data_IF_567471335799
#
_entry.id   IF_567471335799
#
_cell.length_a   1.000
_cell.length_b   1.000
_cell.length_c   1.000
_cell.angle_alpha   90.00
_cell.angle_beta   90.00
_cell.angle_gamma   90.00
#
_symmetry.space_group_name_H-M   'P 1'
#
loop_
_entity.id
_entity.type
_entity.pdbx_description
1 polymer ?
#
# COMPACT_ATOMS: atom_id res chain seq x y z
N UNK A 1 16.80 -16.46 10.20
CA UNK A 1 15.74 -16.73 9.34
C UNK A 1 15.83 -15.34 8.46
N UNK A 2 16.16 -15.99 7.19
CA UNK A 2 16.18 -14.36 6.80
C UNK A 2 14.15 -13.94 5.84
N UNK A 3 13.94 -12.99 6.46
CA UNK A 3 12.57 -12.94 6.06
C UNK A 3 12.41 -12.82 4.37
N UNK A 4 12.24 -13.63 3.70
CA UNK A 4 11.74 -13.20 1.83
C UNK A 4 10.44 -12.30 2.35
N UNK A 5 11.11 -11.18 2.14
CA UNK A 5 10.28 -9.93 2.04
C UNK A 5 9.03 -10.42 0.65
N UNK A 6 7.93 -10.74 1.28
CA UNK A 6 6.73 -11.58 0.56
C UNK A 6 7.07 -10.32 -0.89
N UNK A 7 6.68 -11.06 -2.04
CA UNK A 7 6.08 -10.34 -3.04
C UNK A 7 4.21 -10.21 -3.13
N UNK A 8 3.94 -9.18 -3.27
CA UNK A 8 2.47 -9.51 -3.13
C UNK A 8 2.30 -7.89 -4.04
N UNK A 9 0.56 -8.48 -4.97
CA UNK A 9 0.26 -7.10 -6.03
C UNK A 9 -1.17 -7.43 -5.69
N UNK A 10 -1.86 -6.21 -5.71
CA UNK A 10 -3.57 -6.34 -5.63
C UNK A 10 -3.76 -4.91 -6.00
N UNK A 11 -4.79 -5.17 -7.10
CA UNK A 11 -6.05 -3.68 -6.99
C UNK A 11 -6.77 -2.93 -5.99
N UNK A 12 -6.52 -1.94 -5.61
CA UNK A 12 -7.44 -1.16 -4.70
C UNK A 12 -8.39 -0.23 -5.18
N UNK A 13 -9.14 -0.39 -4.92
CA UNK A 13 -10.47 0.47 -5.49
C UNK A 13 -11.67 0.97 -3.95
N UNK A 14 -11.04 2.77 -3.78
CA UNK A 14 -11.12 3.04 -2.63
C UNK A 14 -11.97 4.62 -3.34
N UNK A 15 -12.86 5.22 -2.03
CA UNK A 15 -13.52 6.58 -3.46
C UNK A 15 -12.59 7.55 -2.91
N UNK A 16 -11.32 7.45 -2.55
CA UNK A 16 -10.72 8.29 -2.59
C UNK A 16 -8.97 7.89 -3.62
N UNK A 17 -8.94 6.60 -3.96
CA UNK A 17 -8.05 5.94 -5.12
C UNK A 17 -8.63 4.88 -5.37
N UNK A 18 -7.89 4.68 -7.20
CA UNK A 18 -8.25 3.79 -7.74
C UNK A 18 -6.62 3.33 -8.26
N UNK A 19 -6.54 2.18 -8.21
CA UNK A 19 -4.86 1.84 -8.15
C UNK A 19 -4.51 0.43 -7.99
N UNK A 20 -3.28 0.29 -7.75
CA UNK A 20 -2.62 -0.82 -7.74
C UNK A 20 -1.28 -0.41 -6.13
N UNK A 21 -1.86 -1.71 -5.44
CA UNK A 21 -0.46 -1.71 -4.25
C UNK A 21 0.16 -3.14 -4.64
N UNK A 22 1.89 -2.86 -4.92
CA UNK A 22 3.03 -3.66 -5.03
C UNK A 22 3.91 -3.77 -3.63
N UNK A 23 3.91 -5.10 -3.10
CA UNK A 23 5.20 -4.88 -2.24
C UNK A 23 6.06 -5.90 -3.20
N UNK A 24 7.51 -5.46 -3.22
CA UNK A 24 8.45 -6.06 -3.78
C UNK A 24 9.65 -5.70 -3.23
N UNK A 25 10.48 -6.69 -2.76
CA UNK A 25 11.62 -6.44 -2.09
C UNK A 25 11.18 -5.32 -0.66
N UNK A 26 10.18 -5.73 -0.13
CA UNK A 26 10.12 -4.94 0.91
C UNK A 26 9.84 -3.34 1.08
N UNK A 27 9.92 -3.23 -0.76
CA UNK A 27 9.57 -2.07 -0.80
C UNK A 27 7.92 -2.31 -1.24
N UNK A 28 6.93 -0.74 -1.19
CA UNK A 28 5.87 -0.52 -1.24
C UNK A 28 5.78 0.44 -2.03
N UNK A 29 5.15 0.04 -3.60
CA UNK A 29 5.09 0.21 -4.74
C UNK A 29 2.70 0.69 -4.81
N UNK A 30 3.03 2.45 -4.55
CA UNK A 30 2.07 2.83 -4.95
C UNK A 30 1.95 3.22 -6.39
N UNK A 31 0.55 2.97 -7.21
CA UNK A 31 0.32 3.49 -8.29
C UNK A 31 -1.44 3.38 -8.86
N UNK A 32 -1.61 4.61 -8.83
CA UNK A 32 -3.20 4.92 -9.10
C UNK A 32 -3.53 6.16 -9.36
N UNK A 33 -4.65 6.58 -9.58
CA UNK A 33 -5.04 8.19 -9.51
C UNK A 33 -6.19 8.41 -8.48
N UNK A 34 -6.01 9.38 -8.19
CA UNK A 34 -7.45 10.08 -7.09
C UNK A 34 -8.55 10.17 -8.20
N UNK A 35 -9.77 9.69 -7.98
CA UNK A 35 -10.89 9.83 -8.99
C UNK A 35 -11.46 11.51 -8.71
N UNK A 36 -11.38 11.92 -7.35
CA UNK A 36 -11.53 13.87 -7.45
C UNK A 36 -11.04 14.31 -8.39
N UNK A 37 -9.83 14.27 -8.40
CA UNK A 37 -9.36 15.01 -9.07
C UNK A 37 -8.39 14.88 -10.34
N UNK A 38 -8.52 13.39 -10.58
CA UNK A 38 -7.52 12.87 -11.60
C UNK A 38 -6.04 13.09 -11.85
N UNK A 39 -5.59 13.22 -10.45
CA UNK A 39 -4.10 13.31 -10.12
C UNK A 39 -3.65 12.01 -10.26
N UNK A 40 -2.33 11.71 -10.95
CA UNK A 40 -1.85 10.36 -10.68
C UNK A 40 -1.04 10.36 -9.39
N UNK A 41 -1.18 9.49 -8.88
CA UNK A 41 -0.30 8.91 -7.49
C UNK A 41 0.18 7.89 -7.82
N UNK A 42 1.59 8.45 -7.82
CA UNK A 42 3.41 6.86 -7.46
C UNK A 42 3.81 7.38 -6.49
N UNK A 43 4.05 6.39 -5.72
CA UNK A 43 4.93 6.21 -4.08
C UNK A 43 5.44 5.02 -3.66
N UNK A 44 6.53 5.24 -3.86
CA UNK A 44 7.62 4.26 -3.21
C UNK A 44 7.75 4.10 -2.06
N UNK A 45 7.76 3.37 -1.09
CA UNK A 45 7.68 3.51 0.08
C UNK A 45 8.65 2.05 0.69
N UNK A 46 9.96 2.30 1.67
CA UNK A 46 10.47 1.37 2.30
C UNK A 46 9.49 0.77 3.31
N UNK A 47 9.28 -0.68 3.40
CA UNK A 47 8.28 -1.08 4.27
C UNK A 47 9.28 -0.83 6.02
N UNK A 48 10.43 -0.80 6.01
CA UNK A 48 11.11 -0.72 7.23
C UNK A 48 11.28 0.75 7.43
N UNK A 49 10.54 1.89 6.55
CA UNK A 49 10.21 3.57 7.07
C UNK A 49 10.17 3.19 8.34
N UNK A 50 8.90 2.40 8.62
CA UNK A 50 7.89 2.42 10.55
C UNK A 50 7.99 1.62 10.32
N UNK A 51 7.65 0.97 11.88
CA UNK A 51 6.95 -0.04 12.60
C UNK A 51 5.66 -0.82 11.65
N UNK A 52 4.93 0.19 12.16
CA UNK A 52 3.31 0.18 11.50
C UNK A 52 3.54 -0.36 10.26
N UNK A 53 4.26 0.46 9.10
CA UNK A 53 4.18 -0.22 7.61
C UNK A 53 4.19 -1.33 7.57
N UNK A 54 5.63 -1.65 8.67
CA UNK A 54 6.46 -3.45 8.37
C UNK A 54 5.27 -4.24 8.61
N UNK A 55 3.84 -3.77 9.88
CA UNK A 55 3.25 -4.78 10.24
C UNK A 55 2.27 -5.10 9.27
N UNK A 56 1.96 -3.51 8.89
CA UNK A 56 0.89 -3.68 7.60
C UNK A 56 1.24 -4.46 6.00
N UNK A 57 2.60 -4.66 5.96
CA UNK A 57 2.98 -4.91 4.64
C UNK A 57 3.01 -6.65 5.43
N UNK A 58 3.21 -6.89 5.96
CA UNK A 58 3.38 -9.12 6.62
C UNK A 58 2.20 -8.90 6.57
N UNK A 59 1.14 -8.01 7.25
CA UNK A 59 -0.54 -8.47 7.31
C UNK A 59 -1.15 -8.60 5.59
N UNK A 60 -0.99 -7.70 4.64
CA UNK A 60 -1.18 -7.44 3.56
C UNK A 60 -0.51 -8.41 2.46
N UNK A 61 1.06 -9.05 2.97
CA UNK A 61 1.23 -10.25 2.13
C UNK A 61 0.76 -11.31 2.67
N UNK A 62 0.29 -11.81 3.52
CA UNK A 62 -0.26 -12.96 4.62
C UNK A 62 -1.92 -12.97 3.88
N UNK A 63 -2.10 -12.17 3.31
CA UNK A 63 -3.41 -12.18 2.53
C UNK A 63 -4.78 -11.94 3.09
N UNK A 64 -4.48 -10.83 4.73
CA UNK A 64 -5.28 -10.03 5.35
C UNK A 64 -6.32 -9.26 4.54
N UNK A 65 -7.31 -9.00 4.16
CA UNK A 65 -8.47 -8.66 3.63
C UNK A 65 -8.56 -6.98 4.44
N UNK A 66 -9.01 -5.91 3.53
CA UNK A 66 -8.80 -4.82 3.85
C UNK A 66 -8.05 -3.94 4.86
N UNK A 67 -6.73 -4.85 4.41
CA UNK A 67 -5.19 -4.03 4.63
C UNK A 67 -5.11 -3.02 3.58
N UNK A 68 -5.14 -3.02 2.96
CA UNK A 68 -5.49 -2.40 1.66
C UNK A 68 -5.23 -0.48 2.05
N UNK A 69 -6.82 -0.29 2.12
CA UNK A 69 -7.02 0.96 2.44
C UNK A 69 -6.43 1.36 4.05
N UNK A 70 -5.91 0.88 4.83
CA UNK A 70 -4.75 1.17 6.19
C UNK A 70 -3.72 1.69 5.75
N UNK A 71 -3.35 0.50 4.88
CA UNK A 71 -1.85 0.95 4.24
C UNK A 71 -1.65 2.27 3.32
N UNK A 72 -2.93 2.45 2.84
CA UNK A 72 -2.98 3.79 1.91
C UNK A 72 -3.24 5.11 2.67
N UNK A 73 -4.31 4.73 3.58
CA UNK A 73 -4.38 6.28 4.87
C UNK A 73 -2.50 6.48 5.72
N UNK A 74 -2.49 5.42 5.88
CA UNK A 74 -0.94 5.70 6.77
C UNK A 74 -0.21 6.10 5.93
N UNK A 75 -0.22 5.93 4.61
CA UNK A 75 0.94 6.94 3.41
C UNK A 75 0.16 8.27 3.31
N UNK A 76 -0.83 8.38 3.58
CA UNK A 76 -1.25 9.45 3.03
C UNK A 76 -1.93 9.36 1.65
N UNK A 77 -2.51 8.80 1.11
CA UNK A 77 -2.62 8.35 0.15
C UNK A 77 -4.33 8.64 -0.12
N UNK A 78 -4.67 8.19 0.81
CA UNK A 78 -6.14 8.44 1.01
C UNK A 78 -6.39 9.27 2.49
N UNK A 79 -7.09 9.94 2.13
CA UNK A 79 -7.59 11.22 2.68
C UNK A 79 -8.26 10.92 4.55
N UNK A 80 -7.77 11.03 5.61
CA UNK A 80 -8.53 10.25 6.61
C UNK A 80 -9.68 11.41 6.58
N UNK A 81 -11.03 10.98 5.98
CA UNK A 81 -12.66 11.41 6.22
C UNK A 81 -12.55 11.24 8.28
#
# INVERSE_FOLDING_TARGET
>A
MSAQAGTGTWDVQEPGFDGQVRIENGVVHISGVRPQDGSAVVKDVPADRDPQLTELVELAVAGQDGVGPQLLAHLGVLDPT
#
